data_IF_819939350629
#
_entry.id   IF_819939350629
#
_cell.length_a   1.000
_cell.length_b   1.000
_cell.length_c   1.000
_cell.angle_alpha   90.00
_cell.angle_beta   90.00
_cell.angle_gamma   90.00
#
_symmetry.space_group_name_H-M   'P 1'
#
loop_
_entity.id
_entity.type
_entity.pdbx_description
1 polymer ?
#
# COMPACT_ATOMS: atom_id res chain seq x y z
N UNK A 1 -27.58 1.44 -7.81
CA UNK A 1 -26.02 1.73 -7.10
C UNK A 1 -25.48 0.66 -6.17
N UNK A 2 -25.66 -0.90 -6.49
CA UNK A 2 -25.09 -1.62 -5.71
C UNK A 2 -24.19 -2.74 -6.41
N UNK A 3 -23.58 -2.50 -7.34
CA UNK A 3 -22.60 -3.16 -8.26
C UNK A 3 -21.32 -3.10 -7.75
N UNK A 4 -20.74 -2.06 -6.47
CA UNK A 4 -19.48 -1.75 -6.92
C UNK A 4 -18.74 -2.38 -5.91
N UNK A 5 -19.57 -2.70 -4.65
CA UNK A 5 -18.86 -3.34 -3.14
C UNK A 5 -18.33 -4.79 -3.63
N UNK A 6 -18.61 -4.91 -4.70
CA UNK A 6 -18.03 -6.77 -4.83
C UNK A 6 -17.02 -6.82 -5.64
N UNK A 7 -16.80 -5.64 -6.71
CA UNK A 7 -15.73 -5.44 -7.25
C UNK A 7 -14.32 -5.11 -6.46
N UNK A 8 -13.45 -6.08 -6.96
CA UNK A 8 -12.24 -5.66 -6.30
C UNK A 8 -11.42 -4.58 -6.85
N UNK A 9 -10.40 -3.67 -6.40
CA UNK A 9 -9.88 -2.62 -6.92
C UNK A 9 -8.70 -3.11 -7.94
N UNK A 10 -8.98 -2.06 -9.18
CA UNK A 10 -8.08 -2.31 -10.18
C UNK A 10 -7.51 -1.35 -10.65
N UNK A 11 -6.60 -1.52 -10.73
CA UNK A 11 -5.54 0.16 -11.48
C UNK A 11 -5.97 -0.01 -12.88
N UNK A 12 -6.35 1.08 -12.88
CA UNK A 12 -7.02 1.84 -14.19
C UNK A 12 -5.79 2.29 -15.35
N UNK A 13 -4.80 1.66 -15.11
CA UNK A 13 -3.56 1.89 -15.98
C UNK A 13 -2.84 0.63 -16.83
N UNK A 14 -3.17 -0.74 -16.34
CA UNK A 14 -2.76 -1.77 -16.76
C UNK A 14 -4.02 -2.30 -17.69
N UNK A 15 -3.52 -2.77 -19.03
CA UNK A 15 -4.48 -3.26 -19.69
C UNK A 15 -5.34 -5.37 -19.20
N UNK A 16 -4.34 -5.56 -18.60
CA UNK A 16 -4.64 -7.01 -17.80
C UNK A 16 -6.03 -6.75 -17.20
N UNK A 17 -6.97 -7.98 -17.11
CA UNK A 17 -8.23 -7.64 -15.45
C UNK A 17 -7.11 -8.59 -14.80
N UNK A 18 -6.10 -7.51 -14.14
CA UNK A 18 -5.84 -8.19 -12.19
C UNK A 18 -5.88 -7.48 -11.53
N UNK A 19 -6.50 -8.25 -10.73
CA UNK A 19 -6.68 -7.49 -9.61
C UNK A 19 -5.59 -7.13 -8.83
N UNK A 20 -5.95 -5.69 -8.44
CA UNK A 20 -4.67 -4.67 -7.80
C UNK A 20 -3.55 -5.47 -6.63
N UNK A 21 -4.50 -6.63 -5.87
CA UNK A 21 -3.96 -7.12 -4.98
C UNK A 21 -3.04 -8.36 -5.39
N UNK A 22 -3.34 -8.81 -6.74
CA UNK A 22 -2.38 -9.77 -7.10
C UNK A 22 -0.97 -8.90 -7.32
N UNK A 23 -1.11 -7.69 -8.19
CA UNK A 23 0.20 -7.06 -8.97
C UNK A 23 0.99 -6.13 -7.91
N UNK A 24 0.18 -5.31 -7.18
CA UNK A 24 1.09 -4.96 -6.46
C UNK A 24 1.54 -5.03 -4.83
N UNK A 25 0.54 -5.63 -4.35
CA UNK A 25 0.74 -6.06 -2.74
C UNK A 25 1.15 -7.48 -3.32
N UNK A 26 2.17 -8.39 -1.89
CA UNK A 26 2.12 -9.78 -1.93
C UNK A 26 1.23 -10.57 -1.18
N UNK A 27 0.10 -9.91 -0.90
CA UNK A 27 -0.87 -10.47 0.07
C UNK A 27 -2.63 -9.82 -0.16
N UNK A 28 -3.57 -10.55 0.20
CA UNK A 28 -4.91 -10.15 -0.13
C UNK A 28 -5.13 -8.84 1.19
N UNK A 29 -6.17 -7.91 1.00
CA UNK A 29 -6.23 -6.64 1.89
C UNK A 29 -6.21 -6.85 2.81
N UNK A 30 -7.38 -7.81 3.22
CA UNK A 30 -7.66 -8.22 4.82
C UNK A 30 -6.44 -8.47 5.80
N UNK A 31 -5.13 -9.41 5.20
CA UNK A 31 -4.13 -9.04 5.56
C UNK A 31 -3.15 -7.97 5.72
N UNK A 32 -2.97 -7.46 4.28
CA UNK A 32 -2.76 -5.73 3.96
C UNK A 32 -3.26 -5.27 5.07
N UNK A 33 -4.01 -4.55 5.57
CA UNK A 33 -4.47 -3.81 6.19
C UNK A 33 -4.33 -4.04 7.57
N UNK A 34 -4.47 -5.00 8.08
CA UNK A 34 -3.92 -5.61 9.63
C UNK A 34 -2.05 -5.54 9.60
N UNK A 35 -1.36 -5.43 8.77
CA UNK A 35 -0.14 -5.65 8.58
C UNK A 35 0.33 -4.06 8.83
N UNK A 36 -0.50 -3.53 8.10
CA UNK A 36 -0.52 -1.89 8.06
C UNK A 36 -0.73 -1.19 8.88
N UNK A 37 -1.57 -1.38 9.42
CA UNK A 37 -1.85 -1.02 10.84
C UNK A 37 -0.49 -1.34 12.04
N UNK A 38 -0.62 -2.51 11.84
CA UNK A 38 0.54 -2.83 13.34
C UNK A 38 1.92 -2.58 13.22
N UNK A 39 1.96 -2.45 11.75
CA UNK A 39 3.14 -1.63 11.65
C UNK A 39 3.77 -0.42 11.65
N UNK A 40 2.09 0.41 11.80
CA UNK A 40 2.54 1.81 12.05
C UNK A 40 2.59 1.66 13.77
N UNK A 41 1.93 1.04 14.49
CA UNK A 41 2.22 0.83 15.84
C UNK A 41 3.39 0.20 16.02
N UNK A 42 4.75 -0.24 15.50
CA UNK A 42 5.81 -0.87 15.73
C UNK A 42 5.83 -2.25 17.01
N UNK A 43 4.25 -3.01 16.30
CA UNK A 43 4.60 -4.30 16.55
C UNK A 43 5.32 -5.14 15.48
N UNK A 44 5.71 -6.00 16.65
CA UNK A 44 6.80 -6.97 15.89
C UNK A 44 6.00 -8.23 15.10
N UNK A 45 6.76 -8.85 13.56
CA UNK A 45 5.79 -9.74 13.44
C UNK A 45 5.55 -10.64 14.13
N UNK A 46 6.29 -11.35 15.02
CA UNK A 46 6.47 -12.74 15.89
C UNK A 46 4.57 -12.23 16.11
N UNK A 47 4.28 -11.38 17.10
CA UNK A 47 2.76 -10.64 17.50
C UNK A 47 1.66 -11.05 16.95
N UNK A 48 2.18 -11.00 15.36
CA UNK A 48 0.95 -10.82 14.66
C UNK A 48 0.69 -11.93 13.45
N UNK A 49 1.56 -13.03 12.97
CA UNK A 49 1.59 -13.84 12.32
C UNK A 49 0.84 -14.95 12.54
N UNK A 50 0.47 -15.59 13.71
CA UNK A 50 -0.83 -16.63 14.27
C UNK A 50 -2.13 -16.05 13.95
N UNK A 51 -2.30 -14.55 14.10
CA UNK A 51 -3.92 -13.49 13.48
C UNK A 51 -4.44 -13.77 12.42
N UNK A 52 -3.19 -13.28 11.44
CA UNK A 52 -2.95 -13.17 10.47
C UNK A 52 -3.08 -14.60 9.36
N UNK A 53 -2.77 -15.78 10.20
CA UNK A 53 -2.65 -16.88 9.23
C UNK A 53 -1.51 -16.95 8.51
N UNK A 54 -0.05 -16.56 8.85
CA UNK A 54 1.33 -17.04 8.21
C UNK A 54 2.30 -17.06 8.84
N UNK A 55 3.58 -17.16 8.56
CA UNK A 55 4.50 -17.77 9.28
C UNK A 55 5.19 -16.50 9.18
N UNK A 56 5.87 -15.93 10.81
CA UNK A 56 6.79 -15.10 11.03
C UNK A 56 7.31 -14.43 9.69
N UNK A 57 8.20 -15.63 8.68
CA UNK A 57 9.09 -15.07 7.52
C UNK A 57 8.05 -13.96 6.83
N UNK A 58 6.76 -14.58 6.75
CA UNK A 58 5.85 -14.55 5.61
C UNK A 58 5.71 -12.74 5.81
N UNK A 59 5.20 -12.52 7.32
CA UNK A 59 5.07 -11.29 7.98
C UNK A 59 6.36 -10.42 7.48
N UNK A 60 7.30 -10.94 7.84
CA UNK A 60 8.91 -10.03 7.83
C UNK A 60 8.74 -8.98 6.20
N UNK A 61 8.80 -10.18 5.56
CA UNK A 61 8.63 -9.95 4.13
C UNK A 61 7.22 -9.31 3.72
N UNK A 62 6.14 -9.08 4.11
CA UNK A 62 5.32 -8.05 4.09
C UNK A 62 5.59 -6.73 4.82
N UNK A 63 6.21 -6.67 5.84
CA UNK A 63 7.09 -5.48 6.59
C UNK A 63 7.73 -5.16 5.35
N UNK A 64 8.73 -5.68 5.16
CA UNK A 64 9.69 -5.10 4.05
C UNK A 64 9.18 -4.66 2.75
N UNK A 65 8.36 -4.99 2.53
CA UNK A 65 7.70 -4.68 1.06
C UNK A 65 7.08 -3.19 1.60
N UNK A 66 5.88 -3.61 1.86
CA UNK A 66 5.48 -2.31 3.00
C UNK A 66 6.59 -0.92 2.57
N UNK A 67 8.01 -0.79 3.60
CA UNK A 67 8.65 -0.05 3.64
C UNK A 67 9.34 0.31 2.26
N UNK A 68 9.74 -0.84 1.55
CA UNK A 68 10.09 -0.44 0.09
C UNK A 68 9.09 0.56 -0.65
N UNK A 69 7.64 0.10 -0.53
CA UNK A 69 6.88 1.03 -1.33
C UNK A 69 6.59 2.44 -0.75
N UNK A 70 6.83 2.47 0.44
CA UNK A 70 6.83 4.11 1.18
C UNK A 70 8.19 4.67 0.69
N UNK A 71 9.16 3.92 0.84
CA UNK A 71 10.45 4.46 0.24
C UNK A 71 10.11 4.94 -1.14
N UNK A 72 10.03 4.24 -2.06
CA UNK A 72 9.83 4.57 -3.55
C UNK A 72 8.53 5.31 -4.10
N UNK A 73 7.65 5.62 -3.21
CA UNK A 73 6.38 6.95 -3.60
C UNK A 73 6.45 7.75 -2.50
N UNK A 74 7.94 8.15 -1.51
CA UNK A 74 8.23 9.13 -0.86
C UNK A 74 8.05 10.94 -1.60
N UNK A 75 8.51 10.51 -2.95
CA UNK A 75 8.44 11.38 -3.71
C UNK A 75 6.53 12.12 -3.65
N UNK A 76 5.71 11.30 -3.62
CA UNK A 76 4.32 11.31 -4.34
C UNK A 76 3.51 12.10 -3.01
N UNK A 77 4.24 12.04 -2.06
CA UNK A 77 3.43 12.75 -0.71
C UNK A 77 4.51 14.12 -0.27
N UNK A 78 5.22 14.41 -1.37
CA UNK A 78 5.72 15.56 -1.57
C UNK A 78 4.92 17.10 -1.93
N UNK A 79 4.60 18.05 -1.19
CA UNK A 79 3.50 19.01 -1.88
C UNK A 79 4.58 19.11 -3.52
N UNK A 80 3.97 19.72 -4.14
CA UNK A 80 4.33 20.09 -5.58
C UNK A 80 5.15 21.17 -5.66
N UNK A 81 6.82 21.37 -6.14
CA UNK A 81 7.83 22.28 -6.20
C UNK A 81 7.51 23.13 -7.47
N UNK A 82 7.59 24.12 -7.01
CA UNK A 82 7.55 25.05 -8.39
C UNK A 82 9.21 24.89 -8.78
N UNK A 83 9.45 24.97 -10.14
CA UNK A 83 10.97 24.88 -10.81
C UNK A 83 10.92 26.57 -11.41
N UNK A 84 10.06 27.25 -11.64
CA UNK A 84 10.28 29.08 -11.72
C UNK A 84 9.39 29.54 -10.67
N UNK A 85 9.59 31.07 -10.63
CA UNK A 85 8.30 31.40 -10.08
C UNK A 85 7.04 32.00 -11.45
N UNK A 86 6.03 31.66 -11.20
CA UNK A 86 4.91 31.89 -11.85
C UNK A 86 4.07 32.82 -11.50
N UNK A 87 3.52 34.11 -12.13
CA UNK A 87 3.29 35.43 -11.74
C UNK A 87 1.83 35.22 -11.23
N UNK A 88 1.15 34.05 -12.00
CA UNK A 88 -0.25 34.09 -11.51
C UNK A 88 -0.83 33.43 -10.15
N UNK A 89 0.20 32.46 -9.69
CA UNK A 89 0.21 32.06 -8.53
C UNK A 89 1.16 32.04 -7.00
N UNK A 90 0.44 33.05 -6.35
CA UNK A 90 0.54 33.01 -4.84
C UNK A 90 0.76 32.27 -3.94
N UNK A 91 1.54 31.76 -3.14
CA UNK A 91 1.95 30.84 -2.14
C UNK A 91 1.89 31.52 -0.70
#
# INVERSE_FOLDING_TARGET
>A
MEFFREVPPISLFISMPQSSEEFYYSVPYDILDMCLYVKNHNIAPEEIAEAVHLEVEQVERVYQDIDAKRRATRYQHTPPILLQKINEITF
#
